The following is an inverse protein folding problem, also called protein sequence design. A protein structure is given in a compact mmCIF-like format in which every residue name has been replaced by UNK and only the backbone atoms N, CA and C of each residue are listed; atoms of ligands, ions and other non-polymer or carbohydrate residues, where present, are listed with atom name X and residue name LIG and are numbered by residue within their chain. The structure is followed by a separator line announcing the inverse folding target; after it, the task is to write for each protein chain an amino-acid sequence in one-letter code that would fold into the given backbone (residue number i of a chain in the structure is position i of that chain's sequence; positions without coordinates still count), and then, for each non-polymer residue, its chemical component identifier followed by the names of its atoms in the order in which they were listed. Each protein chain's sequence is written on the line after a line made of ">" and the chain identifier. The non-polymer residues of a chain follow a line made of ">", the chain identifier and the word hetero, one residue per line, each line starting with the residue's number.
data_IF_511411573502
#
_entry.id   IF_511411573502
#
_cell.length_a   1.000
_cell.length_b   1.000
_cell.length_c   1.000
_cell.angle_alpha   90.00
_cell.angle_beta   90.00
_cell.angle_gamma   90.00
#
_symmetry.space_group_name_H-M   'P 1'
#
loop_
_entity.id
_entity.type
_entity.pdbx_description
1 polymer ?
#
# COMPACT_ATOMS: atom_id res chain seq x y z
N UNK A 1 15.15 0.93 -5.12
CA UNK A 1 16.04 1.34 -3.25
C UNK A 1 15.62 0.17 -3.00
N UNK A 2 14.32 -0.33 -2.80
CA UNK A 2 14.09 -1.70 -2.07
C UNK A 2 15.06 -2.83 -1.82
N UNK A 3 15.42 -3.16 -3.16
CA UNK A 3 16.67 -4.61 -3.37
C UNK A 3 17.62 -4.47 -2.37
N UNK A 4 17.73 -3.45 -1.53
CA UNK A 4 18.93 -3.30 -1.09
C UNK A 4 18.80 -3.22 0.64
N UNK A 5 17.08 -3.25 0.88
CA UNK A 5 16.12 -2.96 2.34
C UNK A 5 15.75 -4.46 2.65
N UNK A 6 16.34 -5.59 1.75
CA UNK A 6 15.30 -6.91 1.94
C UNK A 6 15.55 -7.31 3.90
N UNK A 7 16.86 -7.05 4.31
CA UNK A 7 17.24 -7.28 5.71
C UNK A 7 16.44 -5.73 6.98
N UNK A 8 15.94 -5.23 6.58
CA UNK A 8 15.89 -3.93 7.05
C UNK A 8 14.09 -3.57 7.32
N UNK A 9 13.61 -3.11 8.17
CA UNK A 9 12.23 -2.57 8.40
C UNK A 9 12.60 -0.92 7.61
N UNK A 10 11.02 -1.01 7.05
CA UNK A 10 11.23 0.35 6.16
C UNK A 10 9.92 1.40 7.04
N UNK A 11 9.86 2.60 6.63
CA UNK A 11 9.02 3.26 7.05
C UNK A 11 8.79 3.91 5.71
N UNK A 12 7.48 4.47 5.07
CA UNK A 12 7.21 4.92 3.85
C UNK A 12 6.19 6.02 3.86
N UNK A 13 6.34 6.56 3.09
CA UNK A 13 5.43 7.56 3.05
C UNK A 13 4.83 7.55 1.43
N UNK A 14 3.54 7.37 1.37
CA UNK A 14 3.44 7.43 -0.14
C UNK A 14 2.01 7.95 -0.92
N UNK A 15 1.51 7.78 -1.43
CA UNK A 15 0.50 7.94 -2.14
C UNK A 15 -0.41 6.37 -2.57
N UNK A 16 -1.53 6.05 -2.94
CA UNK A 16 -2.08 4.76 -2.99
C UNK A 16 -2.72 5.18 -4.61
N UNK A 17 -2.48 4.21 -5.29
CA UNK A 17 -2.70 3.75 -6.43
C UNK A 17 -3.50 2.52 -6.86
N UNK A 18 -4.24 2.03 -6.37
CA UNK A 18 -5.51 1.69 -5.70
C UNK A 18 -6.45 1.29 -4.67
N UNK A 19 -7.38 0.34 -4.81
CA UNK A 19 -8.38 0.32 -3.91
C UNK A 19 -8.12 -1.19 -3.57
N UNK A 20 -7.97 -1.69 -1.99
CA UNK A 20 -8.00 -2.83 -1.57
C UNK A 20 -9.49 -3.92 -1.87
N UNK A 21 -9.15 -4.95 -2.21
CA UNK A 21 -10.51 -5.42 -2.19
C UNK A 21 -10.88 -5.86 -0.85
N UNK A 22 -12.39 -6.12 -1.10
CA UNK A 22 -12.87 -6.65 0.01
C UNK A 22 -11.64 -7.46 1.27
N UNK A 23 -11.30 -7.31 2.80
CA UNK A 23 -10.71 -8.56 3.52
C UNK A 23 -11.07 -9.46 3.69
N UNK A 24 -9.85 -10.40 3.41
CA UNK A 24 -9.83 -11.76 2.78
C UNK A 24 -9.10 -12.14 4.32
N UNK A 25 -9.99 -13.04 4.78
CA UNK A 25 -9.60 -13.90 6.08
C UNK A 25 -8.69 -15.50 5.49
N UNK A 26 -7.66 -15.58 5.85
CA UNK A 26 -6.56 -16.79 5.47
C UNK A 26 -7.78 -18.08 6.22
N UNK A 27 -7.47 -19.29 5.41
CA UNK A 27 -8.36 -20.21 6.11
C UNK A 27 -7.24 -20.98 6.82
N UNK A 28 -6.08 -20.91 6.33
CA UNK A 28 -4.85 -21.52 7.09
C UNK A 28 -3.69 -20.84 8.14
N UNK A 29 -3.14 -20.88 8.54
CA UNK A 29 -2.17 -20.14 9.51
C UNK A 29 -2.83 -19.68 10.48
N UNK A 30 -2.62 -18.33 10.76
CA UNK A 30 -2.90 -17.65 11.93
C UNK A 30 -4.32 -16.80 11.95
N UNK A 31 -5.11 -17.07 10.71
CA UNK A 31 -6.45 -16.85 10.13
C UNK A 31 -6.56 -15.22 10.35
N UNK A 32 -5.46 -14.73 10.18
CA UNK A 32 -5.65 -13.00 9.95
C UNK A 32 -6.43 -12.30 8.33
N UNK A 33 -6.95 -11.37 8.72
CA UNK A 33 -7.54 -10.89 7.58
C UNK A 33 -6.17 -9.96 6.81
N UNK A 34 -6.43 -10.45 5.44
CA UNK A 34 -5.28 -9.33 4.64
C UNK A 34 -6.02 -8.40 3.97
N UNK A 35 -5.49 -7.79 3.37
CA UNK A 35 -5.98 -6.21 2.08
C UNK A 35 -4.45 -6.31 1.24
N UNK A 36 -4.73 -6.70 0.33
CA UNK A 36 -3.32 -5.77 -0.62
C UNK A 36 -3.88 -4.66 -1.50
N UNK A 37 -2.83 -3.51 -1.83
CA UNK A 37 -3.15 -2.17 -2.33
C UNK A 37 -2.02 -2.00 -2.78
N UNK A 38 -1.73 -1.17 -4.08
CA UNK A 38 -0.84 -0.85 -4.42
C UNK A 38 -0.11 0.95 -4.34
N UNK A 39 0.86 1.43 -3.66
CA UNK A 39 1.68 2.46 -3.10
C UNK A 39 2.75 3.19 -4.74
N UNK A 40 2.63 4.53 -4.61
CA UNK A 40 3.85 4.88 -5.73
C UNK A 40 4.16 6.36 -4.83
N UNK A 41 5.60 6.95 -5.55
CA UNK A 41 6.12 8.45 -5.02
C UNK A 41 6.78 8.85 -6.10
N UNK A 42 7.24 10.26 -5.96
CA UNK A 42 8.20 10.58 -7.18
C UNK A 42 9.29 10.05 -7.41
N UNK A 43 9.86 8.58 -6.84
CA UNK A 43 11.07 7.76 -7.08
C UNK A 43 10.44 7.00 -8.51
N UNK A 44 9.43 6.24 -7.72
CA UNK A 44 9.29 4.94 -8.63
C UNK A 44 8.01 5.54 -9.90
N UNK A 45 7.23 6.58 -9.77
CA UNK A 45 6.13 6.92 -10.67
C UNK A 45 6.88 7.68 -11.99
N UNK A 46 6.17 7.58 -13.11
CA UNK A 46 4.72 6.83 -13.57
C UNK A 46 5.14 5.19 -13.47
N UNK A 47 6.17 5.05 -14.12
CA UNK A 47 5.83 3.83 -14.58
C UNK A 47 6.40 2.58 -13.25
N UNK A 48 6.32 2.62 -11.76
CA UNK A 48 6.06 2.01 -11.08
C UNK A 48 5.35 2.01 -10.07
N UNK A 49 5.31 0.81 -9.27
CA UNK A 49 4.32 0.52 -7.44
C UNK A 49 4.90 -0.16 -7.44
N UNK A 50 4.68 -0.38 -6.19
CA UNK A 50 5.23 -0.78 -4.88
C UNK A 50 3.92 -1.88 -4.08
N UNK A 51 3.62 -3.14 -4.61
CA UNK A 51 2.56 -3.91 -3.72
C UNK A 51 2.69 -3.73 -2.20
N UNK A 52 1.85 -3.55 -1.64
CA UNK A 52 1.71 -3.13 0.46
C UNK A 52 0.81 -4.42 0.46
N UNK A 53 0.85 -5.49 1.22
CA UNK A 53 0.13 -6.47 2.53
C UNK A 53 0.02 -6.83 3.40
N UNK A 54 -1.10 -6.28 4.11
CA UNK A 54 -1.27 -6.12 5.52
C UNK A 54 -1.94 -7.15 5.81
N UNK A 55 -1.70 -7.30 7.00
CA UNK A 55 -2.23 -8.59 7.84
C UNK A 55 -2.69 -8.41 9.85
N UNK A 56 -3.75 -8.60 9.70
CA UNK A 56 -4.09 -8.34 11.08
C UNK A 56 -5.18 -9.31 11.65
N UNK A 57 -5.49 -9.53 12.97
CA UNK A 57 -6.38 -10.78 13.54
C UNK A 57 -8.06 -10.08 13.09
N UNK A 58 -7.99 -8.59 12.98
CA UNK A 58 -9.28 -7.97 12.51
C UNK A 58 -9.41 -7.29 11.62
N UNK A 59 -10.71 -6.93 11.12
CA UNK A 59 -11.17 -6.23 10.08
C UNK A 59 -11.05 -4.90 10.20
N UNK A 60 -11.73 -4.24 11.27
CA UNK A 60 -11.48 -3.15 11.67
C UNK A 60 -10.24 -2.57 11.98
N UNK A 61 -9.44 -3.00 12.02
CA UNK A 61 -7.99 -2.40 12.06
C UNK A 61 -6.93 -2.29 10.79
N UNK A 62 -7.85 -3.17 9.65
CA UNK A 62 -7.18 -2.56 8.34
C UNK A 62 -7.69 -1.41 8.14
N UNK A 63 -6.62 -0.93 7.03
CA UNK A 63 -6.50 0.58 6.58
C UNK A 63 -7.38 0.29 5.00
N UNK A 64 -7.99 1.80 5.04
CA UNK A 64 -9.34 1.65 3.81
C UNK A 64 -8.67 2.86 3.36
N UNK A 65 -7.30 2.56 2.32
CA UNK A 65 -7.49 3.89 1.54
C UNK A 65 -8.12 3.75 0.42
N UNK A 66 -8.36 4.64 -0.27
CA UNK A 66 -8.63 5.48 -1.46
C UNK A 66 -7.23 5.95 -2.62
N UNK A 67 -7.84 5.79 -4.33
CA UNK A 67 -6.75 6.67 -4.79
C UNK A 67 -6.30 7.76 -4.78
N UNK A 68 -5.05 7.91 -4.39
CA UNK A 68 -4.75 9.41 -4.02
C UNK A 68 -4.54 9.61 -2.94
N UNK A 69 -4.88 8.79 -2.09
CA UNK A 69 -4.93 8.80 -0.18
C UNK A 69 -3.40 8.81 -0.12
N UNK A 70 -3.10 9.74 0.64
CA UNK A 70 -2.22 9.11 1.45
C UNK A 70 -1.33 8.37 2.48
N UNK A 71 -0.82 7.42 2.49
CA UNK A 71 -0.15 6.37 3.34
C UNK A 71 1.08 6.61 3.89
N UNK A 72 1.10 6.03 5.46
CA UNK A 72 2.08 5.98 6.33
C UNK A 72 2.17 4.86 6.66
N UNK A 73 3.38 4.10 6.55
CA UNK A 73 3.29 2.45 6.50
C UNK A 73 5.10 2.82 7.75
N UNK A 74 4.67 2.26 9.08
CA UNK A 74 5.92 1.95 9.66
C UNK A 74 6.31 0.53 9.68
N UNK A 75 7.09 0.24 10.27
CA UNK A 75 7.91 -1.07 10.36
C UNK A 75 7.79 -2.21 9.12
N UNK A 76 7.51 -1.81 8.31
CA UNK A 76 7.08 -2.86 7.07
C UNK A 76 8.72 -3.80 6.77
N UNK A 77 8.53 -4.46 6.25
CA UNK A 77 9.29 -6.12 5.73
C UNK A 77 9.62 -5.45 4.16
N UNK A 78 10.61 -5.77 3.75
CA UNK A 78 10.36 -6.33 2.36
C UNK A 78 10.58 -7.33 1.70
N UNK A 79 9.67 -7.65 0.40
CA UNK A 79 9.82 -9.36 0.26
C UNK A 79 9.77 -9.23 -1.06
N UNK A 80 10.62 -10.16 -1.74
CA UNK A 80 11.05 -10.75 -2.94
C UNK A 80 9.27 -11.43 -3.38
N UNK A 81 8.41 -10.56 -4.75
CA UNK A 81 7.36 -11.53 -5.65
C UNK A 81 8.25 -12.06 -7.11
N UNK A 82 8.35 -13.05 -6.73
CA UNK A 82 8.96 -13.88 -8.38
C UNK A 82 8.20 -13.11 -9.58
N UNK A 83 9.37 -12.70 -10.48
CA UNK A 83 8.67 -12.05 -11.88
C UNK A 83 8.48 -10.46 -11.38
N UNK A 84 8.29 -9.98 -10.35
CA UNK A 84 7.18 -9.13 -10.47
C UNK A 84 7.90 -7.68 -9.24
N UNK A 85 9.54 -7.97 -8.76
CA UNK A 85 10.26 -7.19 -8.09
C UNK A 85 9.92 -7.11 -6.48
N UNK A 86 9.49 -5.92 -5.90
CA UNK A 86 9.78 -5.95 -4.52
C UNK A 86 8.20 -5.90 -3.73
N UNK A 87 7.92 -6.15 -3.01
CA UNK A 87 6.44 -5.70 -2.05
C UNK A 87 7.25 -5.75 -0.35
N UNK A 88 6.24 -4.46 0.17
CA UNK A 88 6.18 -4.49 1.33
C UNK A 88 5.20 -4.94 2.28
N UNK A 89 5.34 -5.66 3.17
CA UNK A 89 4.62 -6.44 4.13
C UNK A 89 4.37 -6.45 5.69
N UNK A 90 3.22 -5.91 5.81
CA UNK A 90 3.47 -5.80 7.49
C UNK A 90 3.50 -7.20 8.51
N UNK A 91 4.51 -6.43 9.31
CA UNK A 91 4.43 -7.74 10.55
C UNK A 91 3.82 -7.19 11.73
N UNK A 92 4.23 -8.04 13.17
CA UNK A 92 3.20 -7.53 13.82
C UNK A 92 3.80 -6.23 15.07
N UNK A 93 4.69 -5.55 14.95
CA UNK A 93 4.98 -4.07 14.78
C UNK A 93 4.46 -3.36 14.23
N UNK A 94 4.28 -3.54 12.88
CA UNK A 94 3.96 -2.52 12.24
C UNK A 94 3.48 -1.94 12.27
N UNK A 95 2.83 -0.57 11.73
CA UNK A 95 1.80 0.41 12.01
C UNK A 95 1.25 1.15 10.94
N UNK A 96 0.01 2.01 10.75
CA UNK A 96 -0.15 2.77 9.41
C UNK A 96 -1.52 4.09 9.47
N UNK A 97 -1.17 5.20 8.98
CA UNK A 97 -1.87 6.13 8.75
C UNK A 97 -2.34 6.48 7.50
N UNK A 98 -3.40 6.91 6.92
CA UNK A 98 -3.95 6.31 5.69
C UNK A 98 -4.32 8.35 6.05
N UNK A 99 -3.68 9.01 5.43
CA UNK A 99 -4.56 10.25 5.04
C UNK A 99 -5.21 10.99 4.23
N UNK A 100 -6.72 10.98 4.07
CA UNK A 100 -7.85 11.10 3.07
C UNK A 100 -7.17 12.40 2.43
N UNK A 101 -7.17 11.87 1.16
CA UNK A 101 -7.10 12.63 -0.37
C UNK A 101 -8.12 14.33 -0.07
N UNK A 102 -9.04 13.78 0.32
CA UNK A 102 -10.20 15.37 0.13
C UNK A 102 -10.46 15.32 1.88
N UNK A 103 -9.72 16.35 2.15
CA UNK A 103 -10.02 16.37 3.40
C UNK A 103 -8.68 17.04 4.30
N UNK A 104 -8.74 16.89 5.95
CA UNK A 104 -7.65 16.96 7.06
C UNK A 104 -7.72 15.79 7.52
N UNK A 105 -8.39 14.77 7.27
CA UNK A 105 -8.64 13.41 8.19
C UNK A 105 -7.37 12.53 8.03
N UNK A 106 -7.40 12.17 9.30
CA UNK A 106 -6.08 11.22 9.07
C UNK A 106 -6.98 10.10 9.70
N UNK A 107 -7.04 8.79 9.03
CA UNK A 107 -7.49 7.12 9.76
C UNK A 107 -6.36 6.47 10.49
N UNK A 108 -6.22 6.42 11.51
CA UNK A 108 -5.11 5.45 12.68
C UNK A 108 -6.27 4.46 12.57
N UNK A 109 -6.05 3.77 11.81
CA UNK A 109 -6.58 1.84 12.17
C UNK A 109 -5.52 1.43 12.27
N UNK A 110 -5.67 0.03 13.71
CA UNK A 110 -4.98 -0.56 14.09
C UNK A 110 -4.30 -0.05 14.99
N UNK A 111 -2.84 -0.61 15.19
CA UNK A 111 -1.35 -0.38 16.46
C UNK A 111 -1.13 1.07 16.24
N UNK A 112 -1.37 2.23 17.31
CA UNK A 112 -1.15 3.65 17.44
C UNK A 112 0.33 3.71 16.54
N UNK A 113 -0.01 4.81 15.67
CA UNK A 113 1.13 5.57 14.84
C UNK A 113 1.44 6.84 15.07
N UNK A 114 3.00 6.63 15.16
CA UNK A 114 3.71 8.00 15.10
C UNK A 114 3.88 9.01 14.19
N UNK A 115 3.18 10.20 14.14
CA UNK A 115 3.08 11.18 12.80
C UNK A 115 3.64 12.39 13.34
N UNK A 116 3.82 13.15 12.93
CA UNK A 116 3.79 14.83 13.11
C UNK A 116 3.71 16.08 12.36
N UNK A 117 4.48 17.26 12.51
CA UNK A 117 4.30 18.03 11.22
C UNK A 117 5.46 17.95 10.14
N UNK A 118 6.10 16.59 10.43
CA UNK A 118 7.09 16.24 9.14
C UNK A 118 6.47 15.74 8.11
N UNK A 119 5.92 14.69 8.85
CA UNK A 119 5.09 13.60 7.78
C UNK A 119 3.40 14.45 7.17
N UNK A 120 3.32 15.18 7.40
CA UNK A 120 2.39 15.92 7.64
C UNK A 120 2.72 17.23 5.98
N UNK A 121 3.37 17.37 6.59
CA UNK A 121 4.47 18.35 5.39
C UNK A 121 4.61 17.61 4.54
N UNK A 122 5.53 16.51 4.47
CA UNK A 122 5.83 15.80 3.14
C UNK A 122 4.75 15.25 2.61
N UNK A 123 3.19 14.98 2.71
CA UNK A 123 1.83 14.10 2.42
C UNK A 123 1.51 15.04 1.51
N UNK A 124 1.44 16.70 2.38
CA UNK A 124 1.17 17.37 1.58
C UNK A 124 1.72 17.53 -0.08
N UNK A 125 2.97 17.54 0.14
CA UNK A 125 3.85 17.73 -1.02
C UNK A 125 3.97 16.54 -2.04
N UNK A 126 3.29 15.74 -1.92
CA UNK A 126 2.95 14.43 -2.08
C UNK A 126 2.05 14.35 -3.29
N UNK A 127 1.02 14.73 -2.28
CA UNK A 127 -0.57 14.83 -3.19
C UNK A 127 -0.26 15.91 -3.99
N UNK A 128 -0.05 17.11 -3.45
CA UNK A 128 0.39 18.10 -5.37
C UNK A 128 1.32 17.93 -6.09
N UNK A 129 2.25 17.16 -5.70
CA UNK A 129 2.73 15.84 -6.83
C UNK A 129 2.01 15.06 -7.35
N UNK A 130 1.07 14.52 -6.96
CA UNK A 130 0.50 13.45 -7.39
C UNK A 130 -0.90 13.71 -8.50
N UNK A 131 -1.58 15.07 -8.11
CA UNK A 131 -2.68 15.54 -8.29
C UNK A 131 -1.87 16.13 -9.86
N UNK A 132 -0.60 16.53 -10.01
CA UNK A 132 -0.33 17.63 -10.81
C UNK A 132 0.79 16.61 -11.88
N UNK A 133 0.17 15.23 -11.96
CA UNK A 133 0.50 14.43 -12.90
C UNK A 133 -0.26 14.66 -14.25
N UNK A 134 0.23 14.89 -15.39
CA UNK A 134 -0.37 14.94 -16.66
C UNK A 134 -1.12 13.49 -17.15
N UNK A 135 -1.92 13.46 -18.00
CA UNK A 135 -2.93 12.56 -18.38
C UNK A 135 -1.77 11.15 -18.92
N UNK A 136 -0.74 11.42 -20.12
CA UNK A 136 -0.13 10.14 -19.60
C UNK A 136 0.27 9.64 -18.88
N UNK A 137 0.98 10.21 -17.60
CA UNK A 137 1.73 9.74 -16.65
C UNK A 137 0.63 8.77 -15.83
N UNK A 138 -0.50 9.58 -15.71
CA UNK A 138 -1.68 8.60 -15.14
C UNK A 138 -2.28 7.65 -15.68
N UNK A 139 -2.41 7.82 -16.98
CA UNK A 139 -2.46 6.57 -17.94
C UNK A 139 -1.37 5.47 -17.79
N UNK A 140 0.00 5.80 -17.72
CA UNK A 140 1.31 4.34 -17.30
C UNK A 140 1.02 4.09 -16.10
N UNK A 141 0.44 5.10 -15.13
CA UNK A 141 0.33 4.98 -13.75
C UNK A 141 -0.51 3.45 -13.67
N UNK A 142 -2.20 4.00 -13.88
CA UNK A 142 -2.99 2.94 -13.65
C UNK A 142 -2.75 1.87 -14.43
N UNK A 143 -1.95 1.88 -15.54
CA UNK A 143 -1.82 0.45 -15.88
C UNK A 143 -0.53 -0.53 -15.60
N UNK A 144 0.06 0.35 -14.87
CA UNK A 144 1.16 -0.32 -13.71
C UNK A 144 0.76 -0.85 -13.14
N UNK A 145 -0.33 -0.16 -12.28
CA UNK A 145 -0.99 -0.40 -10.87
C UNK A 145 -1.77 -1.77 -11.11
N UNK A 146 -3.19 -1.69 -12.36
CA UNK A 146 -3.85 -2.90 -12.31
C UNK A 146 -2.70 -4.44 -13.10
N UNK A 147 -1.57 -3.66 -13.95
CA UNK A 147 -0.77 -4.93 -14.12
C UNK A 147 -0.56 -5.78 -12.89
N UNK A 148 0.28 -5.05 -11.52
CA UNK A 148 0.59 -5.64 -10.42
C UNK A 148 -0.40 -6.25 -9.77
N UNK A 149 -1.94 -5.50 -10.16
CA UNK A 149 -2.75 -6.73 -9.14
C UNK A 149 -2.65 -7.80 -10.18
N UNK A 150 -3.46 -7.87 -11.02
CA UNK A 150 -3.52 -9.36 -12.12
C UNK A 150 -2.72 -10.06 -11.90
N UNK A 151 -1.46 -10.10 -11.87
CA UNK A 151 -0.40 -11.00 -11.46
C UNK A 151 -0.40 -11.33 -10.12
N UNK A 152 -0.80 -10.56 -9.38
CA UNK A 152 -0.79 -10.68 -7.73
C UNK A 152 -1.78 -12.21 -6.88
N UNK A 153 -1.03 -13.05 -6.54
CA UNK A 153 -1.48 -14.85 -6.66
C UNK A 153 -2.40 -14.89 -5.53
N UNK A 154 -3.00 -13.60 -5.53
CA UNK A 154 -4.48 -13.25 -4.50
C UNK A 154 -5.61 -13.64 -5.51
N UNK A 155 -5.69 -13.59 -6.59
CA UNK A 155 -7.03 -13.51 -7.35
C UNK A 155 -6.90 -14.76 -8.33
N UNK A 156 -6.05 -15.50 -8.40
CA UNK A 156 -5.89 -16.98 -8.93
C UNK A 156 -6.37 -17.85 -8.56
N UNK A 157 -7.02 -18.15 -6.83
CA UNK A 157 -7.54 -19.00 -6.53
C UNK A 157 -8.93 -18.79 -6.33
N UNK A 158 -9.69 -18.34 -6.97
CA UNK A 158 -11.00 -18.15 -6.82
C UNK A 158 -11.80 -18.54 -7.68
N UNK A 159 -11.29 -18.45 -9.24
CA UNK A 159 -12.04 -18.99 -10.47
C UNK A 159 -11.76 -20.45 -11.16
N UNK A 160 -11.91 -21.29 -9.95
CA UNK A 160 -12.26 -22.93 -10.69
C UNK A 160 -12.98 -23.43 -9.62
N UNK A 161 -14.27 -23.30 -9.33
CA UNK A 161 -14.90 -24.69 -9.47
C UNK A 161 -16.18 -24.23 -10.25
N UNK A 162 -15.87 -25.17 -12.15
CA UNK A 162 -17.43 -25.18 -12.08
C UNK A 162 -17.47 -26.86 -12.76
#
# INVERSE_FOLDING_TARGET
>A
MLRFKITSKLDVLAIATSVPPDPQRAKLGPRHYTITFTITDQTIAPSGVVEVKIFRPYKDALPTPEIGDGILLREFSVSSIKGKGFALRSEEGSSWAVFKDEGTEVEVRGPPVEYGHGEKKHMKELREWFHGLDENQKIKLEKVSTAMEKGSPGKSMLEKKK
#
